data_IF_872887599003
#
_entry.id   IF_872887599003
#
_cell.length_a   1.000
_cell.length_b   1.000
_cell.length_c   1.000
_cell.angle_alpha   90.00
_cell.angle_beta   90.00
_cell.angle_gamma   90.00
#
_symmetry.space_group_name_H-M   'P 1'
#
loop_
_entity.id
_entity.type
_entity.pdbx_description
1 polymer ?
#
# COMPACT_ATOMS: atom_id res chain seq x y z
N UNK A 1 -10.93 -28.56 -1.88
CA UNK A 1 -11.34 -27.21 -2.13
C UNK A 1 -12.48 -26.52 -2.60
N UNK A 2 -13.56 -27.20 -1.08
CA UNK A 2 -15.01 -26.50 -1.76
C UNK A 2 -15.98 -25.93 -0.24
N UNK A 3 -14.74 -25.77 0.79
CA UNK A 3 -16.22 -25.61 2.34
C UNK A 3 -16.10 -24.58 2.54
N UNK A 4 -15.33 -23.40 1.84
CA UNK A 4 -15.75 -21.96 2.16
C UNK A 4 -15.69 -21.49 0.80
N UNK A 5 -16.74 -20.04 0.54
CA UNK A 5 -17.13 -19.57 -0.48
C UNK A 5 -15.85 -17.92 -0.09
N UNK A 6 -15.16 -17.83 -1.09
CA UNK A 6 -14.20 -16.83 -0.96
C UNK A 6 -14.98 -15.82 -1.36
N UNK A 7 -14.43 -14.74 -0.39
CA UNK A 7 -15.00 -13.52 -0.29
C UNK A 7 -15.11 -12.76 -1.80
N UNK A 8 -16.24 -12.45 -2.13
CA UNK A 8 -16.62 -11.98 -3.94
C UNK A 8 -15.46 -10.61 -3.70
N UNK A 9 -14.92 -10.98 -4.91
CA UNK A 9 -13.76 -9.62 -5.32
C UNK A 9 -14.47 -8.48 -5.48
N UNK A 10 -15.58 -7.88 -5.44
CA UNK A 10 -16.19 -6.75 -5.36
C UNK A 10 -16.02 -6.12 -4.09
N UNK A 11 -16.07 -6.90 -2.87
CA UNK A 11 -16.37 -6.26 -1.73
C UNK A 11 -14.48 -5.32 -1.43
N UNK A 12 -13.21 -5.90 -2.51
CA UNK A 12 -11.87 -5.26 -2.24
C UNK A 12 -12.27 -4.30 -3.02
N UNK A 13 -13.10 -3.95 -3.88
CA UNK A 13 -12.99 -2.94 -5.20
C UNK A 13 -13.61 -1.83 -4.40
N UNK A 14 -14.82 -2.32 -3.53
CA UNK A 14 -15.96 -1.45 -2.88
C UNK A 14 -14.89 -0.67 -1.65
N UNK A 15 -14.28 -1.41 -0.95
CA UNK A 15 -13.62 -1.02 0.06
C UNK A 15 -12.41 -0.16 -0.83
N UNK A 16 -11.40 -0.28 -1.36
CA UNK A 16 -10.59 0.03 -2.01
C UNK A 16 -11.11 1.91 -2.45
N UNK A 17 -12.17 2.18 -3.17
CA UNK A 17 -12.32 2.86 -3.31
C UNK A 17 -13.05 3.91 -2.76
N UNK A 18 -14.00 3.45 -1.28
CA UNK A 18 -14.05 4.16 -0.17
C UNK A 18 -12.99 4.70 0.75
N UNK A 19 -11.76 3.67 0.88
CA UNK A 19 -10.60 4.10 1.17
C UNK A 19 -10.15 5.18 0.83
N UNK A 20 -9.54 5.38 -0.67
CA UNK A 20 -9.16 6.15 -1.44
C UNK A 20 -9.71 7.43 -1.71
N UNK A 21 -10.81 7.33 -1.62
CA UNK A 21 -11.86 8.81 -1.29
C UNK A 21 -11.70 9.24 -0.27
N UNK A 22 -11.54 8.68 1.12
CA UNK A 22 -11.62 9.08 1.95
C UNK A 22 -9.69 10.15 2.25
N UNK A 23 -9.07 9.13 1.82
CA UNK A 23 -7.40 9.05 1.65
C UNK A 23 -7.22 10.32 0.78
N UNK A 24 -8.06 10.73 -0.62
CA UNK A 24 -7.87 11.71 -1.31
C UNK A 24 -8.73 13.06 0.08
N UNK A 25 -9.86 12.98 0.60
CA UNK A 25 -10.38 14.25 1.10
C UNK A 25 -9.28 14.77 2.21
N UNK A 26 -9.00 13.48 3.51
CA UNK A 26 -7.62 13.59 3.79
C UNK A 26 -6.57 14.80 3.17
N UNK A 27 -5.97 14.38 2.47
CA UNK A 27 -4.98 14.99 1.83
C UNK A 27 -5.72 16.30 1.13
N UNK A 28 -6.55 16.44 0.96
CA UNK A 28 -7.54 18.14 0.46
C UNK A 28 -7.33 19.64 1.55
N UNK A 29 -7.99 18.51 2.78
CA UNK A 29 -8.56 19.14 3.40
C UNK A 29 -7.50 19.33 4.67
N UNK A 30 -6.55 18.72 4.85
CA UNK A 30 -5.49 18.55 5.87
C UNK A 30 -4.23 19.49 5.23
N UNK A 31 -3.84 19.71 4.03
CA UNK A 31 -2.86 20.53 3.44
C UNK A 31 -1.85 19.65 3.31
N UNK A 32 -1.90 18.05 3.21
CA UNK A 32 -0.76 17.36 3.90
C UNK A 32 0.28 17.28 2.27
N UNK A 33 -0.66 17.03 1.29
CA UNK A 33 0.13 16.84 -0.30
C UNK A 33 -1.23 16.94 -0.96
N UNK A 34 -0.52 17.27 -2.41
CA UNK A 34 -0.87 17.13 -3.22
C UNK A 34 -2.31 16.25 -3.83
N UNK A 35 -3.32 16.20 -4.17
CA UNK A 35 -4.19 14.83 -4.39
C UNK A 35 -3.54 13.87 -5.34
N UNK A 36 -2.67 14.43 -6.29
CA UNK A 36 -2.36 13.70 -7.12
C UNK A 36 -1.27 12.92 -7.21
N UNK A 37 -0.31 13.36 -6.50
CA UNK A 37 0.59 12.49 -5.72
C UNK A 37 0.14 11.37 -4.61
N UNK A 38 -1.16 11.10 -4.49
CA UNK A 38 -1.78 10.09 -4.31
C UNK A 38 -1.94 9.14 -5.63
N UNK A 39 -1.98 9.06 -6.03
CA UNK A 39 -2.21 8.39 -7.43
C UNK A 39 -1.03 7.90 -7.94
N UNK A 40 0.50 8.63 -7.51
CA UNK A 40 1.77 7.94 -7.72
C UNK A 40 2.01 7.23 -6.40
N UNK A 41 1.69 7.53 -5.58
CA UNK A 41 1.96 6.70 -4.11
C UNK A 41 1.27 5.17 -4.23
N UNK A 42 0.04 5.17 -4.80
CA UNK A 42 -0.78 4.30 -4.90
C UNK A 42 0.04 3.52 -6.11
N UNK A 43 0.21 3.87 -7.28
CA UNK A 43 0.67 3.64 -8.34
C UNK A 43 2.06 2.50 -7.89
N UNK A 44 3.09 3.38 -7.38
CA UNK A 44 4.21 2.94 -6.73
C UNK A 44 4.22 1.75 -5.97
N UNK A 45 3.46 1.54 -4.98
CA UNK A 45 2.62 0.60 -4.21
C UNK A 45 2.51 -0.82 -4.82
N UNK A 46 1.57 -0.33 -5.48
CA UNK A 46 1.36 -1.32 -6.84
C UNK A 46 2.17 -2.08 -7.58
N UNK A 47 3.18 -1.79 -8.50
CA UNK A 47 4.22 -2.03 -8.87
C UNK A 47 5.09 -2.66 -8.34
N UNK A 48 5.72 -1.56 -6.80
CA UNK A 48 6.55 -2.65 -5.91
C UNK A 48 5.79 -3.87 -4.87
N UNK A 49 4.60 -3.95 -4.86
CA UNK A 49 3.74 -5.05 -4.18
C UNK A 49 4.49 -6.56 -4.89
N UNK A 50 4.73 -6.21 -6.34
CA UNK A 50 4.72 -7.58 -6.56
C UNK A 50 6.56 -8.02 -6.61
N UNK A 51 7.55 -7.23 -6.99
CA UNK A 51 8.80 -7.98 -6.66
C UNK A 51 8.86 -8.08 -5.37
N UNK A 52 9.07 -7.36 -4.01
CA UNK A 52 8.65 -7.20 -3.08
C UNK A 52 8.33 -8.40 -2.19
N UNK A 53 6.77 -8.70 -2.58
CA UNK A 53 6.04 -9.97 -2.43
C UNK A 53 6.91 -11.23 -2.39
N UNK A 54 7.47 -11.51 -3.82
CA UNK A 54 8.61 -12.71 -4.32
C UNK A 54 9.77 -12.45 -3.57
N UNK A 55 10.60 -11.41 -3.44
CA UNK A 55 12.12 -11.07 -2.33
C UNK A 55 11.12 -11.86 -0.95
N UNK A 56 10.26 -11.15 -0.50
CA UNK A 56 9.89 -11.39 0.83
C UNK A 56 9.31 -13.30 1.09
N UNK A 57 8.72 -13.59 0.28
CA UNK A 57 8.61 -15.34 -0.08
C UNK A 57 9.31 -16.00 0.01
N UNK A 58 10.54 -16.18 -0.92
CA UNK A 58 11.96 -16.38 -0.67
C UNK A 58 12.96 -16.25 0.12
N UNK A 59 12.91 -15.30 0.57
CA UNK A 59 14.20 -14.87 1.36
C UNK A 59 13.69 -14.66 2.86
N UNK A 60 12.69 -14.45 3.11
CA UNK A 60 11.50 -14.63 4.64
C UNK A 60 12.14 -13.19 5.23
N UNK A 61 12.70 -12.05 4.47
CA UNK A 61 13.00 -10.75 5.14
C UNK A 61 12.07 -9.68 3.96
N UNK A 62 11.99 -8.79 4.75
CA UNK A 62 11.11 -7.35 4.25
C UNK A 62 11.98 -6.39 4.05
N UNK A 63 11.88 -6.27 2.62
CA UNK A 63 12.95 -5.03 2.21
C UNK A 63 12.08 -3.93 2.56
N UNK A 64 12.99 -2.75 3.28
CA UNK A 64 12.48 -1.74 3.85
C UNK A 64 12.27 -0.78 2.68
N UNK A 65 11.54 -0.94 1.67
CA UNK A 65 11.21 0.79 0.42
C UNK A 65 10.99 1.88 0.63
N UNK A 66 11.12 2.22 2.77
CA UNK A 66 10.94 3.57 2.95
C UNK A 66 11.78 4.08 2.06
N UNK A 67 13.07 4.00 2.28
CA UNK A 67 14.15 5.16 1.35
C UNK A 67 13.88 5.51 0.11
N UNK A 68 13.15 4.38 -0.59
CA UNK A 68 12.85 4.38 -2.41
C UNK A 68 11.77 5.45 -2.01
N UNK A 69 10.73 5.30 -1.38
CA UNK A 69 9.32 6.02 -1.41
C UNK A 69 9.90 7.38 -0.78
N UNK A 70 10.85 8.00 0.21
CA UNK A 70 10.99 8.84 1.06
C UNK A 70 11.96 9.57 -0.23
N UNK A 71 12.96 8.99 -0.72
CA UNK A 71 13.85 9.69 -1.71
C UNK A 71 12.87 9.89 -3.23
N UNK A 72 11.56 9.71 -3.26
CA UNK A 72 10.82 9.39 -4.43
C UNK A 72 9.35 10.87 -4.00
N UNK A 73 9.40 10.97 -2.82
CA UNK A 73 8.75 12.08 -1.95
C UNK A 73 9.61 13.57 -1.57
N UNK A 74 10.64 13.27 -1.72
CA UNK A 74 11.68 14.14 -1.61
C UNK A 74 11.88 15.00 -2.44
N UNK A 75 12.20 14.12 -4.10
CA UNK A 75 12.11 15.14 -5.13
C UNK A 75 10.51 15.65 -5.32
N UNK A 76 9.87 15.00 -5.44
CA UNK A 76 8.50 15.28 -5.30
C UNK A 76 7.74 16.51 -4.70
N UNK A 77 8.20 16.79 -3.52
CA UNK A 77 7.85 17.56 -2.42
C UNK A 77 8.68 18.13 -1.70
N UNK A 78 10.17 19.01 -2.19
CA UNK A 78 11.01 19.68 -0.94
C UNK A 78 10.48 20.15 -0.07
N UNK A 79 10.91 19.97 0.98
CA UNK A 79 11.35 20.83 2.05
C UNK A 79 9.74 21.06 3.06
N UNK A 80 8.80 19.79 2.80
CA UNK A 80 8.07 19.32 3.51
C UNK A 80 7.53 18.08 3.75
N UNK A 81 8.49 17.68 5.33
CA UNK A 81 8.54 17.00 5.85
C UNK A 81 6.72 16.28 5.57
N UNK A 82 6.00 16.70 6.38
CA UNK A 82 4.34 16.14 6.35
C UNK A 82 4.27 15.55 5.16
N UNK A 83 4.15 16.10 4.72
CA UNK A 83 4.43 15.54 2.79
C UNK A 83 5.31 14.34 2.53
N UNK A 84 6.02 14.22 2.85
CA UNK A 84 6.80 13.02 2.77
C UNK A 84 6.37 12.00 3.57
N UNK A 85 5.78 11.94 4.81
CA UNK A 85 5.40 11.14 5.41
C UNK A 85 4.28 10.52 5.38
N UNK A 86 3.18 11.44 4.94
CA UNK A 86 1.85 11.49 4.20
C UNK A 86 2.51 10.07 2.98
N UNK A 87 3.49 10.93 2.10
CA UNK A 87 3.33 9.84 0.46
C UNK A 87 4.18 8.36 1.25
N UNK A 88 4.83 8.27 2.69
CA UNK A 88 5.48 7.38 2.85
C UNK A 88 4.67 6.20 3.26
N UNK A 89 3.31 7.12 4.20
CA UNK A 89 2.16 6.37 4.50
C UNK A 89 1.75 5.25 3.10
N UNK A 90 1.52 5.90 2.33
CA UNK A 90 0.22 5.46 1.38
C UNK A 90 1.12 4.74 0.70
N UNK A 91 2.44 4.70 0.29
CA UNK A 91 3.40 4.05 -0.59
C UNK A 91 3.99 2.97 -0.09
N UNK A 92 4.56 2.93 1.44
CA UNK A 92 5.27 1.95 2.00
C UNK A 92 3.95 0.95 3.00
N UNK A 93 3.33 2.12 3.80
CA UNK A 93 2.93 0.92 5.03
C UNK A 93 1.52 0.46 4.16
N UNK A 94 1.12 0.75 2.89
CA UNK A 94 -0.06 0.10 2.17
C UNK A 94 0.24 -1.09 1.68
N UNK A 95 1.59 -1.25 0.92
CA UNK A 95 2.43 -2.23 0.43
C UNK A 95 2.67 -3.03 1.68
N UNK A 96 2.77 -2.97 2.95
CA UNK A 96 3.56 -4.28 3.76
C UNK A 96 1.86 -4.90 4.47
N UNK A 97 1.27 -3.83 4.47
CA UNK A 97 -0.06 -4.34 4.81
C UNK A 97 -0.84 -5.30 4.07
N UNK A 98 -0.20 -5.01 2.84
CA UNK A 98 -1.00 -5.85 1.62
C UNK A 98 -0.13 -7.22 2.23
N UNK A 99 1.15 -7.38 1.74
CA UNK A 99 2.22 -8.11 2.30
C UNK A 99 1.50 -9.41 3.47
N UNK A 100 1.22 -8.76 4.54
CA UNK A 100 0.58 -9.09 5.84
C UNK A 100 -0.86 -10.05 5.41
N UNK A 101 -1.56 -9.39 4.80
CA UNK A 101 -2.58 -9.81 4.35
C UNK A 101 -2.65 -11.16 3.44
N UNK A 102 -1.46 -10.93 2.27
CA UNK A 102 -1.04 -12.24 1.71
C UNK A 102 -0.96 -13.43 2.29
N UNK A 103 0.19 -13.35 3.55
CA UNK A 103 0.84 -14.00 4.15
C UNK A 103 -0.29 -14.84 5.32
N UNK A 104 -1.27 -14.18 5.51
CA UNK A 104 -2.58 -14.51 6.15
C UNK A 104 -3.51 -15.22 5.54
N UNK A 105 -3.54 -14.75 4.10
CA UNK A 105 -4.25 -15.44 3.10
C UNK A 105 -3.55 -16.89 2.71
N UNK A 106 -2.39 -16.96 2.92
CA UNK A 106 -1.45 -18.01 2.93
C UNK A 106 -2.12 -18.69 3.94
N UNK A 107 -2.02 -18.50 5.21
CA UNK A 107 -2.01 -19.29 6.79
C UNK A 107 -3.45 -19.80 6.24
N UNK A 108 -4.20 -19.16 6.09
CA UNK A 108 -5.59 -19.47 6.03
C UNK A 108 -5.79 -20.84 4.76
N UNK A 109 -5.05 -20.62 3.74
CA UNK A 109 -4.97 -21.80 2.87
C UNK A 109 -4.42 -23.05 3.29
N UNK A 110 -3.44 -23.26 4.17
CA UNK A 110 -2.70 -23.65 4.88
C UNK A 110 -3.24 -24.89 6.15
N UNK A 111 -4.26 -24.26 6.76
CA UNK A 111 -4.24 -24.75 7.73
C UNK A 111 -6.03 -25.25 7.92
N UNK A 112 -6.01 -25.77 6.63
CA UNK A 112 -7.69 -25.90 5.91
C UNK A 112 -7.53 -27.50 5.42
#
# INVERSE_FOLDING_TARGET
>A
MSHYKEAPAWWYYILFALAFGLAAIVCHFGDLMPWYFLFVAVAISFIFLLPTGIVAAVTNQSIGLNVITEFVAGVAIPGNPLANVTFKTYGYISQNQALLLISDLKLGHYMK
#
